data_IF_526258454622
#
_entry.id   IF_526258454622
#
_cell.length_a   1.000
_cell.length_b   1.000
_cell.length_c   1.000
_cell.angle_alpha   90.00
_cell.angle_beta   90.00
_cell.angle_gamma   90.00
#
_symmetry.space_group_name_H-M   'P 1'
#
loop_
_entity.id
_entity.type
_entity.pdbx_description
1 polymer ?
#
# COMPACT_ATOMS: atom_id res chain seq x y z
N UNK A 1 38.05 -4.27 -22.93
CA UNK A 1 36.97 -3.71 -22.56
C UNK A 1 35.64 -4.18 -23.12
N UNK A 2 34.94 -5.34 -23.12
CA UNK A 2 33.43 -4.72 -24.04
C UNK A 2 32.30 -3.68 -23.06
N UNK A 3 31.61 -2.65 -23.82
CA UNK A 3 30.38 -2.10 -23.38
C UNK A 3 30.07 -2.01 -22.03
N UNK A 4 29.45 -3.15 -21.69
CA UNK A 4 28.88 -3.70 -20.72
C UNK A 4 29.58 -3.63 -19.41
N UNK A 5 30.76 -3.85 -19.35
CA UNK A 5 31.73 -4.08 -18.42
C UNK A 5 32.44 -2.52 -18.22
N UNK A 6 32.37 -2.16 -19.11
CA UNK A 6 32.46 -0.14 -18.36
C UNK A 6 31.44 -0.23 -17.89
N UNK A 7 30.06 -0.04 -18.10
CA UNK A 7 28.72 0.15 -17.66
C UNK A 7 29.24 -0.24 -16.28
N UNK A 8 29.15 -1.72 -16.20
CA UNK A 8 29.45 -2.49 -14.77
C UNK A 8 30.00 -1.53 -13.69
N UNK A 9 31.66 -1.31 -14.52
CA UNK A 9 31.87 -0.68 -13.26
C UNK A 9 31.82 0.56 -12.83
N UNK A 10 31.31 1.29 -13.62
CA UNK A 10 30.31 2.72 -13.64
C UNK A 10 29.79 2.12 -12.81
N UNK A 11 28.32 1.66 -13.11
CA UNK A 11 27.62 1.24 -11.87
C UNK A 11 27.98 1.09 -10.23
N UNK A 12 28.76 0.20 -10.57
CA UNK A 12 29.56 -0.22 -9.03
C UNK A 12 30.07 0.94 -8.49
N UNK A 13 30.97 2.11 -9.31
CA UNK A 13 31.41 3.30 -8.52
C UNK A 13 30.09 4.21 -7.98
N UNK A 14 29.09 4.59 -8.93
CA UNK A 14 28.16 5.43 -8.70
C UNK A 14 27.35 4.46 -7.75
N UNK A 15 27.21 3.59 -7.35
CA UNK A 15 26.66 2.77 -6.23
C UNK A 15 26.86 2.67 -4.92
N UNK A 16 28.76 2.82 -4.87
CA UNK A 16 29.07 3.00 -3.63
C UNK A 16 29.50 4.19 -3.31
N UNK A 17 28.45 5.62 -3.85
CA UNK A 17 28.86 6.55 -3.96
C UNK A 17 27.22 7.18 -3.41
N UNK A 18 26.11 6.44 -3.72
CA UNK A 18 25.01 7.06 -3.06
C UNK A 18 24.91 6.98 -1.48
N UNK A 19 24.29 8.24 -1.38
CA UNK A 19 24.08 8.76 0.37
C UNK A 19 23.01 7.91 0.61
N UNK A 20 22.51 8.23 1.78
CA UNK A 20 21.76 7.50 2.87
C UNK A 20 20.18 8.81 2.29
N UNK A 21 19.03 8.21 2.22
CA UNK A 21 18.13 8.39 2.55
C UNK A 21 17.61 9.56 2.95
N UNK A 22 17.12 11.41 2.49
CA UNK A 22 17.10 12.23 3.31
C UNK A 22 15.78 11.72 3.67
N UNK A 23 15.26 11.44 4.99
CA UNK A 23 13.50 11.10 5.07
C UNK A 23 12.75 12.16 5.25
N UNK A 24 13.80 13.27 6.19
CA UNK A 24 12.50 14.33 6.18
C UNK A 24 12.05 14.92 5.07
N UNK A 25 13.21 15.13 4.24
CA UNK A 25 12.75 15.83 2.52
C UNK A 25 12.10 14.82 2.13
N UNK A 26 12.16 13.35 2.12
CA UNK A 26 11.96 12.55 1.16
C UNK A 26 10.17 12.49 1.49
N UNK A 27 9.58 12.66 3.13
CA UNK A 27 8.60 12.69 3.40
C UNK A 27 7.21 13.67 2.82
N UNK A 28 8.39 14.89 2.45
CA UNK A 28 7.69 15.69 1.71
C UNK A 28 7.16 15.47 0.64
N UNK A 29 8.09 14.83 -0.11
CA UNK A 29 7.77 14.14 -1.83
C UNK A 29 6.41 13.36 -1.63
N UNK A 30 6.60 12.54 -0.86
CA UNK A 30 5.68 11.32 -0.24
C UNK A 30 4.35 12.52 0.02
N UNK A 31 4.33 13.20 0.61
CA UNK A 31 2.90 13.79 1.40
C UNK A 31 2.41 14.44 -0.03
N UNK A 32 2.96 15.43 -1.07
CA UNK A 32 2.36 15.70 -1.94
C UNK A 32 2.01 14.93 -2.74
N UNK A 33 2.35 13.75 -2.85
CA UNK A 33 1.96 12.62 -4.18
C UNK A 33 0.93 12.34 -3.35
N UNK A 34 1.48 11.98 -2.09
CA UNK A 34 -0.54 11.27 -1.40
C UNK A 34 -1.62 12.04 -1.06
N UNK A 35 -1.33 13.63 -0.78
CA UNK A 35 -2.54 14.13 -0.58
C UNK A 35 -3.47 14.41 -2.20
N UNK A 36 -2.24 14.58 -3.46
CA UNK A 36 -3.20 14.65 -4.70
C UNK A 36 -3.90 14.01 -5.35
N UNK A 37 -3.81 12.61 -4.49
CA UNK A 37 -4.35 11.35 -4.65
C UNK A 37 -5.07 10.75 -3.56
N UNK A 38 -5.64 11.72 -2.54
CA UNK A 38 -6.33 10.96 -1.48
C UNK A 38 -7.42 11.23 -1.19
N UNK A 39 -8.43 11.48 -2.34
CA UNK A 39 -10.05 12.09 -2.53
C UNK A 39 -10.08 11.47 -4.00
N UNK A 40 -11.29 11.10 -3.86
CA UNK A 40 -12.14 10.34 -5.13
C UNK A 40 -13.11 12.03 -5.44
N UNK A 41 -13.46 12.32 -7.08
CA UNK A 41 -14.58 12.72 -7.32
C UNK A 41 -15.70 13.32 -6.33
N UNK A 42 -15.49 14.71 -5.99
CA UNK A 42 -16.68 14.23 -4.92
C UNK A 42 -16.16 15.29 -3.16
N UNK A 43 -15.01 14.61 -2.81
CA UNK A 43 -14.11 14.90 -1.56
C UNK A 43 -13.38 16.49 -1.84
N UNK A 44 -13.51 16.52 -3.64
CA UNK A 44 -11.89 17.41 -3.83
C UNK A 44 -11.90 18.85 -2.93
N UNK A 45 -12.92 19.28 -2.09
CA UNK A 45 -13.12 20.39 -1.12
C UNK A 45 -12.36 19.80 0.12
N UNK A 46 -12.23 18.56 0.69
CA UNK A 46 -11.31 18.26 1.55
C UNK A 46 -9.60 18.56 1.33
N UNK A 47 -9.31 18.59 0.00
CA UNK A 47 -8.08 18.94 -0.34
C UNK A 47 -7.77 20.04 -0.20
N UNK A 48 -8.40 21.14 -0.65
CA UNK A 48 -8.42 22.29 0.24
C UNK A 48 -7.81 22.78 1.14
N UNK A 49 -7.97 22.10 1.97
CA UNK A 49 -7.74 22.02 3.58
C UNK A 49 -6.32 21.29 4.06
N UNK A 50 -5.76 20.41 3.06
CA UNK A 50 -4.86 20.09 3.53
C UNK A 50 -3.85 20.60 2.05
N UNK A 51 -2.81 21.36 3.32
CA UNK A 51 -1.49 21.97 2.76
C UNK A 51 -0.64 21.25 1.80
N UNK A 52 -0.05 21.81 1.10
CA UNK A 52 1.50 21.35 0.11
C UNK A 52 2.64 21.41 1.31
N UNK A 53 3.40 20.27 1.43
CA UNK A 53 4.59 20.68 2.12
C UNK A 53 5.72 21.05 1.09
N UNK A 54 7.35 21.44 1.52
CA UNK A 54 7.93 22.23 0.79
C UNK A 54 8.31 20.94 -0.43
N UNK A 55 8.65 21.21 -1.58
CA UNK A 55 9.34 20.30 -3.11
C UNK A 55 10.03 19.79 -2.68
N UNK A 56 10.22 18.33 -2.70
CA UNK A 56 11.30 17.53 -2.81
C UNK A 56 11.64 16.59 -4.29
N UNK A 57 12.47 17.05 -5.02
CA UNK A 57 13.66 17.49 -5.19
C UNK A 57 12.39 19.47 -5.46
N UNK A 58 13.25 20.96 -4.68
CA UNK A 58 13.00 21.89 -4.84
C UNK A 58 12.98 22.39 -6.51
N UNK A 59 13.27 21.32 -7.81
CA UNK A 59 12.77 21.47 -9.01
C UNK A 59 11.89 20.16 -9.44
N UNK A 60 11.36 19.74 -8.53
CA UNK A 60 10.80 18.68 -8.77
C UNK A 60 9.07 19.72 -9.75
N UNK A 61 9.56 19.65 -11.41
CA UNK A 61 8.15 20.12 -11.91
C UNK A 61 6.35 19.12 -11.94
N UNK A 62 6.43 17.56 -11.49
CA UNK A 62 5.18 17.76 -11.04
C UNK A 62 5.11 16.77 -9.83
N UNK A 63 5.03 17.88 -8.42
CA UNK A 63 4.97 17.43 -7.15
C UNK A 63 3.68 16.33 -6.59
N UNK A 64 2.74 17.11 -7.83
CA UNK A 64 1.10 16.18 -7.02
C UNK A 64 0.65 14.92 -8.05
N UNK A 65 2.53 14.34 -8.82
CA UNK A 65 1.98 13.28 -9.81
C UNK A 65 1.90 11.77 -8.99
N UNK A 66 1.01 11.14 -9.63
CA UNK A 66 0.72 9.56 -9.16
C UNK A 66 2.07 8.50 -9.50
N UNK A 67 2.97 9.23 -9.92
CA UNK A 67 4.53 8.27 -10.22
C UNK A 67 5.64 8.73 -9.03
N UNK A 68 6.14 7.37 -8.80
CA UNK A 68 7.23 7.47 -7.30
C UNK A 68 8.04 6.82 -8.59
N UNK A 69 9.31 7.66 -9.07
CA UNK A 69 9.90 7.01 -10.35
C UNK A 69 9.20 7.22 -11.78
N UNK A 70 9.19 5.98 -12.13
CA UNK A 70 8.43 5.93 -13.44
C UNK A 70 7.05 4.84 -13.33
N UNK A 71 7.14 4.95 -12.03
CA UNK A 71 6.06 3.80 -11.73
C UNK A 71 4.51 4.38 -11.34
N UNK A 72 3.47 4.21 -11.93
CA UNK A 72 2.12 4.97 -11.32
C UNK A 72 1.74 3.42 -10.48
N UNK A 73 1.70 4.60 -9.06
CA UNK A 73 1.23 3.45 -8.15
C UNK A 73 0.22 4.38 -6.54
N UNK A 74 -0.83 4.89 -7.67
CA UNK A 74 -2.24 5.42 -7.65
C UNK A 74 -3.13 4.76 -6.04
N UNK A 75 -2.88 3.27 -6.23
CA UNK A 75 -3.64 2.92 -5.44
C UNK A 75 -2.78 2.79 -4.09
N UNK A 76 -1.32 2.59 -4.03
CA UNK A 76 -0.68 3.08 -2.70
C UNK A 76 -0.60 4.40 -2.16
N UNK A 77 -0.55 5.30 -3.20
CA UNK A 77 -0.56 6.47 -2.59
C UNK A 77 -1.80 6.81 -1.93
N UNK A 78 -3.37 6.43 -2.75
CA UNK A 78 -4.65 6.39 -1.45
C UNK A 78 -4.59 5.70 -0.51
N UNK A 79 -4.01 4.62 -0.61
CA UNK A 79 -3.93 3.74 0.54
C UNK A 79 -2.84 3.93 1.65
N UNK A 80 -2.25 4.89 1.65
CA UNK A 80 -1.66 5.41 2.40
C UNK A 80 -1.94 6.77 3.02
N UNK A 81 -2.61 7.65 1.86
CA UNK A 81 -3.94 8.71 2.72
C UNK A 81 -4.78 8.05 3.91
N UNK A 82 -5.18 6.85 3.58
CA UNK A 82 -6.75 6.61 4.57
C UNK A 82 -5.97 6.81 6.08
N UNK A 83 -5.37 6.04 6.77
CA UNK A 83 -4.68 6.18 8.03
C UNK A 83 -4.47 7.58 8.26
N UNK A 84 -3.81 8.65 7.14
CA UNK A 84 -3.57 9.70 7.52
C UNK A 84 -4.36 10.68 7.98
N UNK A 85 -5.70 10.51 7.20
CA UNK A 85 -6.69 11.11 7.38
C UNK A 85 -7.47 11.05 8.73
N UNK A 86 -7.82 9.40 8.61
CA UNK A 86 -8.04 8.67 10.30
C UNK A 86 -7.95 8.94 11.03
N UNK A 87 -6.26 9.30 11.13
CA UNK A 87 -5.32 9.73 12.36
C UNK A 87 -5.79 11.54 12.41
N UNK A 88 -6.03 12.45 11.62
CA UNK A 88 -6.25 13.27 11.54
C UNK A 88 -8.02 13.66 12.17
N UNK A 89 -8.45 12.87 12.18
CA UNK A 89 -10.63 12.92 12.31
C UNK A 89 -10.29 12.62 14.14
N UNK A 90 -9.62 11.11 13.98
CA UNK A 90 -9.19 10.75 15.58
C UNK A 90 -9.17 12.28 16.59
N UNK A 91 -8.28 13.14 16.16
CA UNK A 91 -7.69 13.76 17.10
C UNK A 91 -8.49 15.49 17.00
N UNK A 92 -9.50 15.33 16.53
CA UNK A 92 -10.50 16.62 16.38
C UNK A 92 -11.22 16.96 18.04
N UNK A 93 -11.00 17.71 18.21
CA UNK A 93 -11.60 18.05 19.61
C UNK A 93 -13.45 18.14 19.64
N UNK A 94 -13.70 17.30 20.41
CA UNK A 94 -15.23 16.83 20.69
C UNK A 94 -16.58 18.37 20.50
N UNK A 95 -16.07 19.34 20.38
CA UNK A 95 -16.56 20.90 20.38
C UNK A 95 -16.96 21.10 18.90
N UNK A 96 -15.99 20.63 18.07
CA UNK A 96 -16.19 20.73 16.49
C UNK A 96 -16.59 19.43 15.70
N UNK A 97 -17.17 18.30 16.57
CA UNK A 97 -17.90 17.13 15.96
C UNK A 97 -18.98 16.76 16.11
N UNK A 98 -20.31 18.22 15.92
CA UNK A 98 -22.02 17.76 16.71
C UNK A 98 -22.28 16.48 16.16
N UNK A 99 -21.58 15.86 15.12
CA UNK A 99 -22.09 14.79 14.04
C UNK A 99 -21.61 13.53 14.86
N UNK A 100 -20.82 13.09 15.83
CA UNK A 100 -19.99 12.39 16.36
C UNK A 100 -19.23 11.19 15.25
N UNK A 101 -18.71 12.21 14.25
CA UNK A 101 -17.65 11.34 12.93
C UNK A 101 -16.39 10.89 13.33
N UNK A 102 -16.23 11.30 14.54
CA UNK A 102 -14.92 10.57 15.40
C UNK A 102 -14.89 8.80 15.69
N UNK A 103 -16.40 8.97 16.46
CA UNK A 103 -15.96 7.40 16.31
C UNK A 103 -15.81 6.36 15.79
N UNK A 104 -16.31 6.95 13.89
CA UNK A 104 -16.05 6.00 13.33
C UNK A 104 -14.48 5.77 13.04
N UNK A 105 -13.28 6.36 13.31
CA UNK A 105 -12.15 6.36 12.82
C UNK A 105 -11.35 5.70 14.00
N UNK A 106 -9.99 5.11 14.14
CA UNK A 106 -9.18 5.12 15.30
C UNK A 106 -7.35 5.20 14.82
N UNK A 107 -7.23 6.37 15.93
CA UNK A 107 -6.31 6.45 15.52
C UNK A 107 -4.77 5.91 15.79
N UNK A 108 -5.20 4.70 16.75
CA UNK A 108 -4.65 3.76 17.02
C UNK A 108 -3.91 2.59 16.33
N UNK A 109 -5.14 2.47 15.09
CA UNK A 109 -5.43 1.93 13.97
C UNK A 109 -4.24 2.34 12.92
N UNK A 110 -4.65 3.80 12.73
CA UNK A 110 -4.25 4.67 11.85
C UNK A 110 -2.31 4.19 12.07
N UNK A 111 -1.80 4.73 12.94
CA UNK A 111 -0.63 4.53 13.22
C UNK A 111 -0.08 2.97 12.94
N UNK A 112 -0.74 1.94 13.30
CA UNK A 112 -0.69 0.86 13.06
C UNK A 112 -0.32 0.35 11.72
N UNK A 113 -1.45 1.17 10.54
CA UNK A 113 -1.72 0.35 9.38
C UNK A 113 -0.43 1.57 8.56
N UNK A 114 0.27 2.97 8.93
CA UNK A 114 1.05 3.77 8.38
C UNK A 114 2.28 2.94 8.24
N UNK A 115 2.77 1.55 9.35
CA UNK A 115 3.98 1.35 9.25
C UNK A 115 3.98 0.70 8.19
N UNK A 116 2.72 -0.09 7.74
CA UNK A 116 2.32 -1.44 6.93
C UNK A 116 2.59 -0.37 5.11
N UNK A 117 1.65 0.31 5.72
CA UNK A 117 1.95 1.22 3.94
C UNK A 117 3.53 1.72 3.70
N UNK A 118 3.78 2.43 4.59
CA UNK A 118 5.56 2.78 4.42
C UNK A 118 6.42 1.87 3.97
N UNK A 119 5.89 0.36 4.33
CA UNK A 119 6.56 -1.03 4.43
C UNK A 119 6.38 -1.46 3.16
N UNK A 120 5.22 -1.15 2.44
CA UNK A 120 4.79 -1.16 1.29
C UNK A 120 5.47 -0.54 0.37
N UNK A 121 5.64 0.66 0.42
CA UNK A 121 5.71 1.73 -0.73
C UNK A 121 7.62 1.43 -0.32
N UNK A 122 8.41 1.22 0.66
CA UNK A 122 9.37 1.42 0.54
C UNK A 122 10.60 1.23 -0.26
N UNK A 123 10.22 -0.57 -1.26
CA UNK A 123 10.86 -0.65 -2.62
C UNK A 123 10.51 0.70 -3.67
N UNK A 124 9.74 1.08 -4.14
CA UNK A 124 9.76 2.31 -4.64
C UNK A 124 10.52 3.27 -3.93
N UNK A 125 10.22 3.83 -2.67
CA UNK A 125 11.22 4.94 -2.27
C UNK A 125 12.76 4.75 -2.26
N UNK A 126 13.14 3.67 -2.11
CA UNK A 126 14.66 3.22 -2.38
C UNK A 126 15.36 3.59 -3.96
N UNK A 127 13.96 2.62 -4.67
CA UNK A 127 14.46 2.67 -5.59
C UNK A 127 14.46 4.02 -6.80
N UNK A 128 13.55 4.74 -6.42
CA UNK A 128 13.16 6.58 -6.74
C UNK A 128 15.24 7.07 -6.70
N UNK A 129 15.19 6.68 -4.99
CA UNK A 129 16.24 7.52 -4.40
C UNK A 129 17.95 6.93 -4.95
N UNK A 130 18.01 5.22 -5.12
CA UNK A 130 19.02 5.48 -6.30
C UNK A 130 19.26 5.88 -7.47
N UNK A 131 18.07 6.19 -8.38
CA UNK A 131 18.19 6.40 -9.60
C UNK A 131 18.35 7.90 -9.53
N UNK A 132 18.03 9.22 -9.04
CA UNK A 132 18.16 9.96 -8.69
C UNK A 132 19.65 10.59 -8.08
N UNK A 133 20.13 9.57 -7.29
CA UNK A 133 21.45 9.80 -6.88
C UNK A 133 22.31 9.40 -7.85
N UNK A 134 21.91 8.42 -8.74
CA UNK A 134 23.07 7.96 -9.58
C UNK A 134 22.91 8.68 -11.11
N UNK A 135 21.80 9.30 -10.93
CA UNK A 135 21.84 10.24 -11.86
C UNK A 135 22.52 11.79 -11.58
N UNK A 136 22.49 11.80 -10.43
CA UNK A 136 22.84 13.59 -9.76
C UNK A 136 24.65 12.87 -9.79
N UNK A 137 25.25 11.93 -10.11
CA UNK A 137 26.42 11.50 -10.35
C UNK A 137 26.19 11.34 -11.92
N UNK A 138 26.02 11.58 -12.68
CA UNK A 138 25.92 11.41 -14.10
C UNK A 138 26.31 9.31 -14.23
N UNK A 139 26.18 8.82 -13.43
CA UNK A 139 26.58 7.86 -13.65
C UNK A 139 25.60 6.95 -13.82
N UNK A 140 25.21 5.47 -14.26
CA UNK A 140 23.85 4.89 -14.88
C UNK A 140 23.12 4.22 -14.04
N UNK A 141 21.72 4.73 -14.41
CA UNK A 141 20.58 4.71 -13.31
C UNK A 141 20.20 3.29 -14.14
N UNK A 142 19.29 2.74 -12.96
CA UNK A 142 18.63 1.63 -13.41
C UNK A 142 18.07 1.29 -14.80
N UNK A 143 16.99 2.69 -15.11
CA UNK A 143 16.43 2.36 -16.16
C UNK A 143 17.55 2.23 -17.69
N UNK A 144 19.01 3.09 -17.56
CA UNK A 144 19.76 2.97 -18.50
C UNK A 144 20.33 1.25 -18.84
N UNK A 145 20.63 0.68 -17.10
CA UNK A 145 20.93 -0.29 -17.05
C UNK A 145 19.63 -1.64 -17.97
N UNK A 146 18.74 -1.17 -17.66
CA UNK A 146 17.02 -1.83 -18.57
C UNK A 146 17.74 -2.16 -19.56
N UNK A 147 17.86 -0.77 -20.14
CA UNK A 147 17.32 -1.06 -22.05
C UNK A 147 18.86 -0.92 -22.70
N UNK A 148 20.06 -1.67 -21.84
CA UNK A 148 21.53 -2.12 -22.63
C UNK A 148 21.26 -3.81 -22.44
N UNK A 149 20.93 -4.01 -23.45
CA UNK A 149 20.59 -5.39 -23.75
C UNK A 149 21.74 -6.62 -23.59
N UNK A 150 23.22 -6.51 -23.73
CA UNK A 150 24.49 -6.80 -23.46
C UNK A 150 24.91 -6.96 -21.74
N UNK A 151 24.31 -5.90 -21.12
CA UNK A 151 24.35 -6.10 -19.92
C UNK A 151 23.43 -6.38 -19.11
N UNK A 152 22.13 -6.41 -19.64
CA UNK A 152 21.03 -7.44 -19.39
C UNK A 152 20.94 -8.84 -19.57
N UNK A 153 21.63 -8.92 -20.33
CA UNK A 153 22.35 -10.69 -20.50
C UNK A 153 23.28 -10.93 -19.95
N UNK A 154 24.33 -10.67 -19.66
CA UNK A 154 25.63 -10.78 -18.57
C UNK A 154 25.25 -10.40 -17.07
N UNK A 155 23.94 -9.51 -16.78
CA UNK A 155 24.33 -9.11 -15.57
C UNK A 155 24.26 -10.26 -14.20
N UNK A 156 23.46 -11.01 -14.48
CA UNK A 156 23.42 -12.40 -13.56
C UNK A 156 24.95 -13.12 -13.45
N UNK A 157 25.53 -13.43 -14.46
CA UNK A 157 27.30 -13.30 -14.13
C UNK A 157 27.99 -12.57 -13.62
N UNK A 158 28.22 -11.41 -13.89
CA UNK A 158 28.48 -10.55 -13.09
C UNK A 158 28.13 -10.07 -11.61
N UNK A 159 27.41 -10.01 -11.10
CA UNK A 159 26.96 -9.87 -9.53
C UNK A 159 27.08 -11.02 -9.09
N UNK A 160 27.25 -12.20 -9.93
CA UNK A 160 27.19 -13.53 -9.12
C UNK A 160 28.97 -14.28 -9.53
N UNK A 161 29.67 -13.74 -10.07
CA UNK A 161 30.80 -13.49 -9.90
C UNK A 161 31.99 -13.57 -8.54
N UNK A 162 32.72 -14.68 -8.65
CA UNK A 162 33.69 -14.70 -7.51
C UNK A 162 34.24 -13.69 -7.51
N UNK A 163 35.07 -12.82 -8.24
CA UNK A 163 35.92 -11.57 -8.50
C UNK A 163 34.59 -10.22 -7.48
N UNK A 164 33.44 -10.56 -8.16
CA UNK A 164 32.45 -9.07 -7.76
C UNK A 164 32.19 -10.07 -6.11
N UNK A 165 31.76 -10.95 -5.74
CA UNK A 165 31.40 -11.73 -4.71
C UNK A 165 32.91 -11.09 -3.29
N UNK A 166 33.90 -11.41 -3.85
CA UNK A 166 35.51 -11.37 -2.72
C UNK A 166 35.49 -10.09 -2.69
N UNK A 167 35.22 -9.14 -3.87
CA UNK A 167 35.68 -7.73 -3.76
C UNK A 167 34.74 -6.59 -3.24
N UNK A 168 33.46 -6.97 -3.71
CA UNK A 168 32.76 -5.92 -3.68
C UNK A 168 31.91 -6.34 -2.94
N UNK A 169 31.60 -7.29 -2.32
CA UNK A 169 30.42 -8.13 -1.22
C UNK A 169 30.67 -8.31 0.04
N UNK A 170 31.93 -8.91 -0.21
CA UNK A 170 32.97 -8.94 1.10
C UNK A 170 33.06 -7.75 1.61
N UNK A 171 33.31 -6.53 0.99
CA UNK A 171 33.72 -5.43 1.42
C UNK A 171 32.91 -4.76 1.99
N UNK A 172 31.70 -4.67 0.86
CA UNK A 172 30.36 -4.08 2.16
C UNK A 172 30.15 -5.10 3.25
N UNK A 173 29.85 -6.41 3.82
CA UNK A 173 29.96 -7.05 4.55
C UNK A 173 30.97 -6.36 5.98
N UNK A 174 32.28 -6.40 5.14
CA UNK A 174 33.06 -5.44 6.54
C UNK A 174 32.95 -4.24 6.65
N UNK A 175 32.49 -3.18 6.26
CA UNK A 175 31.78 -1.81 6.66
C UNK A 175 30.92 -2.20 7.24
N UNK A 176 29.94 -2.92 7.16
CA UNK A 176 28.49 -3.12 7.69
C UNK A 176 27.51 -2.00 7.20
N UNK A 177 27.59 -1.50 5.75
CA UNK A 177 27.05 -0.70 5.33
C UNK A 177 26.34 -1.53 3.82
N UNK A 178 25.03 -1.43 4.56
CA UNK A 178 24.41 -2.52 3.24
C UNK A 178 23.84 -1.89 2.34
N UNK A 179 23.94 -0.58 2.19
CA UNK A 179 23.12 -0.13 1.08
C UNK A 179 23.60 -0.46 -0.34
N UNK A 180 24.65 -0.47 -0.67
CA UNK A 180 25.46 -0.72 -1.63
C UNK A 180 25.01 -2.57 -2.17
N UNK A 181 24.87 -3.50 -1.14
CA UNK A 181 24.19 -4.46 -1.36
C UNK A 181 22.63 -4.80 -1.72
N UNK A 182 22.31 -4.21 -0.97
CA UNK A 182 20.13 -4.00 -1.54
C UNK A 182 20.47 -3.11 -2.92
N UNK A 183 21.40 -2.70 -3.23
CA UNK A 183 21.13 -1.53 -4.04
C UNK A 183 21.17 -2.33 -5.56
N UNK A 184 22.13 -3.61 -4.98
CA UNK A 184 22.12 -4.83 -6.23
C UNK A 184 21.11 -5.60 -6.45
N UNK A 185 21.06 -5.33 -4.97
CA UNK A 185 19.73 -6.49 -5.63
C UNK A 185 18.16 -6.23 -5.56
N UNK A 186 17.99 -4.24 -5.71
CA UNK A 186 16.92 -4.18 -6.34
C UNK A 186 16.68 -3.78 -7.90
N UNK A 187 18.69 -3.81 -8.04
CA UNK A 187 18.70 -3.51 -9.70
C UNK A 187 18.48 -5.17 -10.03
N UNK A 188 18.61 -6.22 -9.45
CA UNK A 188 18.66 -7.55 -9.67
C UNK A 188 17.04 -7.57 -10.62
N UNK A 189 16.04 -7.55 -9.52
CA UNK A 189 14.35 -7.65 -9.67
C UNK A 189 14.12 -6.47 -10.85
N UNK A 190 14.99 -5.11 -10.57
CA UNK A 190 14.38 -4.42 -11.98
C UNK A 190 14.75 -4.48 -13.36
N UNK A 191 15.93 -5.15 -13.72
CA UNK A 191 16.34 -5.50 -14.14
C UNK A 191 15.28 -6.53 -15.47
N UNK A 192 14.92 -7.18 -14.54
CA UNK A 192 14.28 -9.00 -15.28
C UNK A 192 13.18 -8.81 -15.00
N UNK A 193 12.37 -8.05 -13.96
CA UNK A 193 10.81 -7.71 -14.07
C UNK A 193 10.34 -6.52 -13.26
N UNK A 194 11.21 -5.88 -14.32
CA UNK A 194 10.97 -3.66 -14.01
C UNK A 194 9.39 -3.81 -13.49
N UNK A 195 8.30 -4.24 -14.27
CA UNK A 195 6.93 -3.56 -14.24
C UNK A 195 6.37 -3.92 -12.78
N UNK A 196 7.03 -5.43 -11.84
CA UNK A 196 6.76 -5.54 -10.51
C UNK A 196 8.05 -5.50 -9.35
N UNK A 197 9.23 -5.09 -9.69
CA UNK A 197 10.04 -5.56 -9.35
C UNK A 197 9.83 -4.34 -7.62
N UNK A 198 9.41 -3.69 -7.49
CA UNK A 198 9.31 -2.93 -6.58
C UNK A 198 7.57 -3.13 -6.17
N UNK A 199 6.95 -3.09 -7.21
CA UNK A 199 5.44 -3.88 -6.27
C UNK A 199 5.58 -4.77 -5.64
N UNK A 200 6.13 -5.66 -5.66
CA UNK A 200 6.11 -7.14 -4.89
C UNK A 200 7.67 -7.13 -3.93
N UNK A 201 8.15 -5.67 -3.79
CA UNK A 201 9.31 -5.99 -2.45
C UNK A 201 8.34 -4.80 -1.28
N UNK A 202 8.49 -5.67 -0.09
CA UNK A 202 9.12 -6.86 0.06
C UNK A 202 7.92 -8.10 -0.11
N UNK A 203 8.74 -9.13 -0.54
CA UNK A 203 8.22 -10.57 -0.64
C UNK A 203 7.32 -11.06 0.68
N UNK A 204 6.39 -11.35 1.10
CA UNK A 204 5.67 -12.12 1.94
C UNK A 204 6.52 -13.58 2.92
N UNK A 205 7.02 -14.42 1.72
CA UNK A 205 7.49 -15.48 2.42
C UNK A 205 9.49 -15.62 1.79
N UNK A 206 10.07 -16.60 2.21
CA UNK A 206 10.91 -16.98 1.84
C UNK A 206 11.26 -17.45 0.61
N UNK A 207 9.95 -18.61 0.35
CA UNK A 207 10.01 -18.92 -0.85
C UNK A 207 9.49 -17.55 -1.98
N UNK A 208 8.59 -17.24 -1.67
CA UNK A 208 8.73 -16.08 -2.47
C UNK A 208 9.91 -14.83 -2.89
N UNK A 209 10.07 -14.83 -2.30
CA UNK A 209 11.72 -14.19 -2.23
C UNK A 209 13.22 -14.92 -3.32
N UNK A 210 13.07 -16.39 -2.71
CA UNK A 210 13.74 -17.33 -3.37
C UNK A 210 13.77 -16.93 -5.11
N UNK A 211 11.92 -16.71 -5.24
CA UNK A 211 11.90 -17.33 -6.95
C UNK A 211 12.30 -15.89 -7.28
N UNK A 212 12.57 -14.71 -7.02
CA UNK A 212 13.20 -13.40 -7.25
C UNK A 212 14.30 -13.50 -7.56
N UNK A 213 14.65 -12.74 -8.44
CA UNK A 213 16.29 -12.56 -8.80
C UNK A 213 17.37 -12.32 -8.13
N UNK A 214 16.68 -11.23 -6.92
CA UNK A 214 17.37 -10.34 -5.91
C UNK A 214 17.70 -12.29 -4.76
N UNK A 215 16.86 -12.80 -4.55
CA UNK A 215 16.49 -14.07 -3.69
C UNK A 215 17.57 -14.97 -4.53
N UNK A 216 17.43 -15.19 -5.00
CA UNK A 216 18.58 -15.89 -5.97
C UNK A 216 20.57 -15.04 -5.86
N UNK A 217 20.50 -14.46 -6.38
CA UNK A 217 21.74 -13.52 -6.20
C UNK A 217 22.22 -13.70 -5.12
N UNK A 218 21.50 -12.95 -3.66
CA UNK A 218 21.88 -13.10 -2.53
C UNK A 218 21.95 -14.46 -1.88
N UNK A 219 21.53 -15.77 -2.39
CA UNK A 219 21.54 -16.94 -2.26
C UNK A 219 23.20 -17.50 -2.59
N UNK A 220 23.73 -16.75 -4.07
CA UNK A 220 25.20 -16.76 -4.20
C UNK A 220 25.87 -16.41 -3.82
N UNK A 221 25.65 -15.22 -3.40
CA UNK A 221 26.33 -14.22 -2.34
C UNK A 221 26.84 -14.85 -0.68
N UNK A 222 25.57 -15.55 -0.75
CA UNK A 222 25.90 -16.04 0.50
C UNK A 222 26.53 -17.63 0.68
N UNK A 223 26.60 -18.52 -0.11
CA UNK A 223 27.22 -19.57 -1.04
C UNK A 223 28.57 -19.52 -1.61
N UNK A 224 29.58 -18.16 -1.66
CA UNK A 224 30.10 -18.05 -2.36
C UNK A 224 31.14 -17.66 -1.49
N UNK A 225 30.39 -16.86 -0.62
CA UNK A 225 31.31 -15.99 0.97
C UNK A 225 32.01 -17.42 1.16
N UNK A 226 30.84 -18.45 1.98
CA UNK A 226 30.90 -19.54 2.34
C UNK A 226 32.00 -20.41 1.85
N UNK A 227 32.12 -20.35 0.63
CA UNK A 227 33.33 -21.59 -0.39
C UNK A 227 34.68 -21.17 -0.16
N UNK A 228 34.80 -19.51 -0.12
CA UNK A 228 35.95 -18.35 -0.14
C UNK A 228 36.44 -18.55 1.57
N UNK A 229 35.30 -18.05 1.98
CA UNK A 229 36.17 -18.37 3.86
C UNK A 229 35.41 -18.88 5.18
N UNK A 230 34.26 -19.26 4.48
CA UNK A 230 33.23 -19.77 5.94
C UNK A 230 33.66 -21.11 6.06
N UNK A 231 33.81 -21.94 4.88
CA UNK A 231 34.27 -23.52 4.57
C UNK A 231 34.87 -24.02 6.11
N UNK A 232 34.18 -24.52 7.09
CA UNK A 232 35.29 -25.27 8.26
C UNK A 232 35.36 -24.25 9.47
N UNK A 233 35.08 -22.90 9.17
CA UNK A 233 35.05 -21.59 9.77
C UNK A 233 33.54 -21.20 11.27
N UNK A 234 33.14 -21.93 11.52
CA UNK A 234 32.05 -21.35 12.36
C UNK A 234 32.01 -20.17 12.52
N UNK A 235 32.55 -19.49 13.31
CA UNK A 235 32.50 -17.65 13.21
C UNK A 235 32.33 -16.97 12.04
N UNK A 236 33.17 -17.54 10.93
CA UNK A 236 33.35 -16.64 9.56
C UNK A 236 31.40 -16.84 9.13
N UNK A 237 31.14 -18.55 9.18
CA UNK A 237 29.45 -18.93 8.77
C UNK A 237 29.00 -17.73 9.17
N UNK A 238 28.64 -17.41 10.66
CA UNK A 238 28.10 -16.50 11.60
C UNK A 238 27.89 -15.29 11.08
N UNK A 239 29.04 -14.42 10.81
CA UNK A 239 28.97 -13.10 9.77
C UNK A 239 28.57 -13.48 8.45
N UNK A 240 28.50 -14.34 8.20
CA UNK A 240 27.97 -14.62 6.66
C UNK A 240 26.52 -14.62 6.41
N UNK A 241 25.96 -15.77 7.29
CA UNK A 241 24.57 -15.64 7.64
C UNK A 241 24.06 -14.02 8.37
N UNK A 242 24.90 -13.46 9.13
CA UNK A 242 24.81 -12.40 9.83
C UNK A 242 24.03 -10.88 8.52
N UNK A 243 25.10 -11.20 7.97
CA UNK A 243 25.50 -10.58 6.70
C UNK A 243 24.37 -10.75 5.17
N UNK A 244 23.87 -11.59 4.60
CA UNK A 244 23.10 -11.71 4.30
C UNK A 244 21.59 -11.68 4.93
N UNK A 245 21.13 -12.24 5.88
CA UNK A 245 20.21 -11.64 6.90
C UNK A 245 19.86 -10.47 6.83
N UNK A 246 20.72 -9.99 6.99
CA UNK A 246 20.64 -8.20 7.16
C UNK A 246 20.19 -7.95 5.77
N UNK A 247 21.20 -8.23 4.31
CA UNK A 247 20.48 -7.74 3.23
C UNK A 247 19.16 -8.12 2.65
N UNK A 248 19.20 -9.39 3.00
CA UNK A 248 17.89 -10.29 2.97
C UNK A 248 16.33 -9.32 3.21
N UNK A 249 16.52 -8.23 4.22
CA UNK A 249 14.88 -7.73 4.67
C UNK A 249 14.67 -6.80 3.79
N UNK A 250 15.32 -6.26 2.97
CA UNK A 250 15.12 -5.28 2.12
C UNK A 250 13.77 -6.12 1.05
N UNK A 251 13.82 -7.40 1.15
CA UNK A 251 13.33 -7.87 -0.26
C UNK A 251 12.52 -9.05 0.16
N UNK A 252 12.71 -9.47 1.54
CA UNK A 252 11.90 -10.10 2.21
C UNK A 252 11.31 -9.63 3.95
N UNK A 253 9.73 -9.45 3.84
CA UNK A 253 9.42 -8.70 5.04
C UNK A 253 8.18 -10.20 5.49
N UNK A 254 8.20 -11.64 6.14
CA UNK A 254 6.98 -11.93 6.34
C UNK A 254 6.11 -11.50 7.14
N UNK A 255 4.21 -11.68 7.09
CA UNK A 255 3.57 -10.73 7.89
C UNK A 255 3.97 -11.30 9.44
N UNK A 256 3.46 -10.24 10.15
CA UNK A 256 3.79 -10.29 11.80
C UNK A 256 2.68 -11.58 12.13
N UNK A 257 3.34 -12.64 13.24
CA UNK A 257 2.73 -13.85 13.45
C UNK A 257 1.51 -13.40 13.79
N UNK A 258 0.92 -12.58 15.02
CA UNK A 258 0.30 -12.28 15.73
C UNK A 258 -0.58 -10.90 15.12
N UNK A 259 -0.34 -10.15 14.32
CA UNK A 259 -0.73 -9.02 13.69
C UNK A 259 -1.10 -9.29 12.30
N UNK A 260 -0.85 -10.40 11.70
CA UNK A 260 -0.95 -10.95 10.25
C UNK A 260 -0.80 -9.14 9.39
N UNK A 261 -0.09 -8.43 9.94
CA UNK A 261 0.22 -7.01 9.13
C UNK A 261 1.71 -7.41 8.39
N UNK A 262 2.20 -6.94 7.22
CA UNK A 262 3.27 -7.10 6.27
C UNK A 262 3.96 -5.61 6.97
N UNK A 263 4.88 -5.83 8.26
CA UNK A 263 5.60 -4.59 8.83
C UNK A 263 7.04 -5.21 9.09
N UNK A 264 7.68 -4.21 9.45
CA UNK A 264 9.35 -4.62 9.16
C UNK A 264 9.86 -5.58 10.40
N UNK A 265 10.02 -7.10 10.03
CA UNK A 265 10.37 -8.32 11.07
C UNK A 265 11.50 -7.87 11.72
N UNK A 266 11.53 -8.71 12.71
CA UNK A 266 13.20 -8.75 13.40
C UNK A 266 14.06 -9.06 12.32
N UNK A 267 15.69 -8.46 11.93
CA UNK A 267 15.95 -9.34 11.11
C UNK A 267 16.28 -10.98 11.30
N UNK A 268 16.63 -11.43 12.68
CA UNK A 268 16.93 -12.83 12.98
C UNK A 268 15.49 -13.44 11.97
N UNK A 269 14.13 -12.70 12.39
CA UNK A 269 12.84 -13.58 11.84
C UNK A 269 13.16 -13.59 10.18
N UNK A 270 13.38 -12.41 9.27
CA UNK A 270 13.85 -12.91 8.59
C UNK A 270 15.14 -13.76 7.57
N UNK A 271 16.21 -13.78 8.61
CA UNK A 271 17.61 -14.55 8.07
C UNK A 271 17.07 -16.05 8.17
N UNK A 272 16.52 -16.07 9.31
CA UNK A 272 15.86 -17.85 9.50
C UNK A 272 14.91 -17.78 8.53
N UNK A 273 13.53 -17.36 8.17
CA UNK A 273 13.05 -17.47 6.68
C UNK A 273 13.63 -17.64 5.69
N UNK A 274 14.33 -16.64 5.21
CA UNK A 274 15.10 -16.62 3.85
C UNK A 274 16.47 -18.36 3.95
N UNK A 275 16.82 -18.67 4.93
CA UNK A 275 17.80 -19.55 4.99
C UNK A 275 16.98 -20.97 5.51
N UNK A 276 15.92 -21.13 6.12
CA UNK A 276 15.34 -22.42 6.04
C UNK A 276 14.37 -22.46 4.85
N UNK A 277 14.23 -21.37 4.23
CA UNK A 277 13.59 -21.62 2.81
C UNK A 277 14.71 -22.29 1.94
N UNK A 278 15.64 -22.05 1.78
CA UNK A 278 17.11 -22.07 1.41
C UNK A 278 17.02 -24.02 1.23
N UNK A 279 17.40 -24.01 2.63
CA UNK A 279 17.37 -25.64 3.01
C UNK A 279 16.45 -26.19 2.48
N UNK A 280 15.37 -25.88 2.69
CA UNK A 280 13.83 -26.86 2.36
C UNK A 280 14.11 -26.95 0.99
N UNK A 281 14.24 -26.14 0.30
CA UNK A 281 14.52 -25.91 -1.42
C UNK A 281 15.64 -26.99 -1.76
N UNK A 282 16.89 -26.82 -1.21
CA UNK A 282 18.13 -27.43 -1.50
C UNK A 282 18.62 -26.90 -2.89
N UNK A 283 18.51 -24.94 -2.44
CA UNK A 283 18.77 -24.35 -3.67
C UNK A 283 20.54 -24.62 -4.05
N UNK A 284 21.79 -24.95 -3.00
CA UNK A 284 22.59 -25.73 -3.07
C UNK A 284 22.86 -27.07 -2.41
N UNK A 285 22.84 -28.06 -3.36
CA UNK A 285 23.31 -29.86 -3.41
C UNK A 285 24.69 -29.64 -2.65
N UNK A 286 25.06 -29.09 -1.45
CA UNK A 286 26.43 -28.90 -0.73
C UNK A 286 26.22 -29.36 0.36
N UNK A 287 26.31 -30.77 0.79
CA UNK A 287 26.03 -31.01 2.30
C UNK A 287 26.64 -30.40 3.80
N UNK A 288 28.21 -29.90 2.95
CA UNK A 288 29.01 -28.92 4.28
C UNK A 288 28.39 -27.97 4.12
N UNK A 289 27.65 -26.73 3.17
CA UNK A 289 26.99 -25.90 3.67
C UNK A 289 25.56 -25.78 3.85
N UNK A 290 25.21 -26.70 3.84
CA UNK A 290 23.76 -26.68 4.40
C UNK A 290 23.72 -26.79 5.88
N UNK A 291 24.78 -28.16 6.31
CA UNK A 291 25.20 -28.58 7.92
C UNK A 291 25.82 -27.52 8.16
N UNK A 292 26.54 -26.30 7.70
CA UNK A 292 27.24 -25.77 8.45
C UNK A 292 26.36 -24.08 8.69
N UNK A 293 25.49 -23.89 7.67
CA UNK A 293 24.17 -23.47 7.69
C UNK A 293 23.40 -23.64 8.86
N UNK A 294 23.12 -24.64 8.87
CA UNK A 294 21.72 -25.21 9.79
C UNK A 294 22.47 -24.95 11.41
N UNK A 295 24.07 -25.58 12.05
CA UNK A 295 24.61 -25.01 12.71
C UNK A 295 24.51 -23.79 13.10
N UNK A 296 24.79 -22.72 12.22
CA UNK A 296 25.76 -21.31 12.43
C UNK A 296 23.80 -20.93 12.74
N UNK A 297 22.57 -21.33 11.98
CA UNK A 297 21.44 -20.74 12.44
C UNK A 297 20.89 -20.80 14.21
N UNK A 298 21.24 -22.16 14.26
CA UNK A 298 21.04 -23.04 15.97
C UNK A 298 22.09 -22.18 16.39
N UNK A 299 23.34 -21.57 16.40
CA UNK A 299 24.13 -20.52 17.39
C UNK A 299 23.49 -19.34 17.32
N UNK A 300 23.00 -18.57 16.61
CA UNK A 300 22.28 -17.56 16.02
C UNK A 300 20.75 -17.26 16.64
N UNK A 301 20.39 -18.56 17.15
CA UNK A 301 18.68 -18.35 17.46
C UNK A 301 18.09 -17.20 18.55
N UNK A 302 19.37 -17.13 19.30
CA UNK A 302 19.46 -16.16 20.66
C UNK A 302 19.51 -14.88 20.20
N UNK A 303 20.03 -14.58 19.11
CA UNK A 303 20.54 -13.30 19.03
C UNK A 303 19.61 -12.31 18.17
N UNK A 304 18.53 -12.07 18.84
CA UNK A 304 17.61 -11.45 18.28
C UNK A 304 18.00 -10.10 17.74
N UNK A 305 18.76 -9.53 18.48
CA UNK A 305 19.16 -7.98 18.31
C UNK A 305 20.23 -7.46 17.06
N UNK A 306 19.90 -8.39 16.08
CA UNK A 306 20.48 -7.73 14.27
C UNK A 306 19.74 -6.75 14.51
N UNK A 307 20.58 -5.76 14.21
CA UNK A 307 19.81 -4.16 13.39
C UNK A 307 19.18 -4.59 12.13
N UNK A 308 17.84 -4.63 11.79
CA UNK A 308 17.33 -4.75 10.69
C UNK A 308 17.58 -3.42 9.67
N UNK A 309 17.72 -3.60 8.58
CA UNK A 309 18.36 -2.04 7.86
C UNK A 309 16.69 -1.88 6.99
N UNK A 310 15.78 -2.92 6.32
CA UNK A 310 14.56 -2.69 6.38
C UNK A 310 13.64 -2.25 7.18
N UNK A 311 14.08 -2.45 8.44
CA UNK A 311 13.09 -1.93 9.67
C UNK A 311 13.51 -0.58 9.81
N UNK A 312 15.27 -0.17 10.03
CA UNK A 312 15.46 0.72 9.90
C UNK A 312 15.35 1.98 8.94
N UNK A 313 14.78 1.73 7.87
CA UNK A 313 14.74 2.11 6.88
C UNK A 313 12.93 2.91 6.19
N UNK A 314 12.44 1.80 6.77
CA UNK A 314 10.81 1.70 7.27
C UNK A 314 10.29 2.31 8.68
N UNK A 315 10.79 2.43 9.62
CA UNK A 315 10.56 3.01 10.26
C UNK A 315 11.27 4.57 10.78
N UNK A 316 12.58 4.53 9.85
CA UNK A 316 12.66 6.01 10.17
C UNK A 316 12.30 7.02 8.66
N UNK A 317 11.52 6.40 7.51
CA UNK A 317 10.12 6.89 7.07
C UNK A 317 9.28 7.33 8.12
N UNK A 318 8.87 6.22 8.23
CA UNK A 318 7.42 6.36 9.32
C UNK A 318 7.43 7.59 10.19
N UNK A 319 8.51 7.11 11.46
CA UNK A 319 8.44 8.36 12.41
C UNK A 319 8.96 10.24 11.80
N UNK A 320 9.78 10.08 10.74
CA UNK A 320 9.34 11.28 9.94
C UNK A 320 8.53 11.67 9.62
N UNK A 321 7.72 10.92 9.05
CA UNK A 321 6.40 11.58 8.54
C UNK A 321 5.26 11.99 9.71
N UNK A 322 5.04 10.89 10.47
CA UNK A 322 5.01 11.23 11.99
C UNK A 322 5.00 12.14 12.33
N UNK A 323 6.33 13.04 12.23
CA UNK A 323 6.66 13.97 12.96
C UNK A 323 6.49 15.13 11.95
N UNK A 324 6.92 14.60 10.52
CA UNK A 324 6.73 16.28 9.67
C UNK A 324 5.34 15.97 9.21
N UNK A 325 4.67 15.31 8.52
CA UNK A 325 3.71 15.04 7.95
C UNK A 325 2.33 15.02 8.23
N UNK A 326 1.86 14.08 9.42
CA UNK A 326 0.76 14.02 10.47
C UNK A 326 0.28 15.56 11.02
N UNK A 327 1.27 16.26 11.39
CA UNK A 327 0.89 17.53 11.81
C UNK A 327 -0.38 18.66 10.12
N UNK A 328 0.08 18.34 8.93
CA UNK A 328 -0.31 18.66 7.72
C UNK A 328 -1.43 18.18 7.94
N UNK A 329 -2.03 16.56 7.88
CA UNK A 329 -3.02 16.01 7.89
C UNK A 329 -4.27 16.38 9.05
N UNK A 330 -3.37 16.15 10.17
CA UNK A 330 -4.67 16.76 12.01
C UNK A 330 -5.04 18.50 11.73
N UNK A 331 -4.34 18.95 11.17
CA UNK A 331 -4.67 20.41 10.73
C UNK A 331 -5.60 20.43 9.66
N UNK A 332 -5.67 19.96 8.65
CA UNK A 332 -6.40 19.79 7.56
C UNK A 332 -7.80 19.32 8.19
N UNK A 333 -7.93 18.47 8.66
CA UNK A 333 -9.17 17.72 9.12
C UNK A 333 -9.64 18.82 10.24
N UNK A 334 -8.81 19.27 11.34
CA UNK A 334 -9.16 20.65 12.27
C UNK A 334 -9.75 21.07 11.42
N UNK A 335 -9.48 21.88 10.30
CA UNK A 335 -10.22 23.05 9.62
C UNK A 335 -11.25 22.62 8.89
N UNK A 336 -11.36 21.46 8.23
CA UNK A 336 -12.78 20.82 7.47
C UNK A 336 -13.95 21.06 8.48
N UNK A 337 -13.26 20.44 9.79
CA UNK A 337 -14.54 20.36 10.96
C UNK A 337 -15.18 21.94 11.40
N UNK A 338 -13.93 22.69 11.81
CA UNK A 338 -14.53 24.23 12.27
C UNK A 338 -14.99 24.58 10.77
N UNK A 339 -15.26 24.69 9.92
CA UNK A 339 -15.85 25.19 8.15
C UNK A 339 -16.82 24.39 8.46
N UNK A 340 -17.89 23.10 8.86
CA UNK A 340 -18.75 22.22 8.91
C UNK A 340 -18.75 21.61 7.92
N UNK A 341 -17.65 20.87 7.46
CA UNK A 341 -17.27 20.31 6.23
C UNK A 341 -18.02 18.55 6.65
N UNK A 342 -18.89 18.42 7.43
CA UNK A 342 -19.42 16.92 7.71
C UNK A 342 -19.95 16.03 7.04
N UNK A 343 -20.36 16.34 5.57
CA UNK A 343 -21.20 15.76 4.62
C UNK A 343 -19.97 15.10 4.29
N UNK A 344 -19.11 15.77 3.96
CA UNK A 344 -17.40 15.53 3.29
C UNK A 344 -16.72 14.47 3.84
N UNK A 345 -17.07 14.53 4.85
CA UNK A 345 -15.80 13.55 6.01
C UNK A 345 -16.53 12.43 6.32
N UNK A 346 -17.98 12.30 6.06
CA UNK A 346 -18.82 11.11 6.56
C UNK A 346 -18.65 10.68 4.68
N UNK A 347 -19.03 11.59 3.71
CA UNK A 347 -18.82 10.56 2.04
C UNK A 347 -17.35 9.57 2.15
N UNK A 348 -16.21 10.89 2.71
CA UNK A 348 -15.10 10.05 2.73
C UNK A 348 -14.89 8.65 3.52
N UNK A 349 -15.70 8.81 4.89
CA UNK A 349 -16.10 7.52 6.01
C UNK A 349 -16.30 6.67 5.38
N UNK A 350 -17.13 6.54 4.50
CA UNK A 350 -18.32 5.56 3.76
C UNK A 350 -17.37 5.13 2.53
N UNK A 351 -16.65 5.57 1.71
CA UNK A 351 -16.05 5.35 0.77
C UNK A 351 -14.69 4.60 1.37
N UNK A 352 -13.80 5.28 2.44
CA UNK A 352 -13.00 4.82 3.06
C UNK A 352 -12.87 3.29 3.38
N UNK A 353 -14.31 3.38 4.14
CA UNK A 353 -14.46 1.82 4.22
C UNK A 353 -14.85 0.77 3.83
N UNK A 354 -15.09 0.70 2.45
CA UNK A 354 -15.40 -0.22 1.71
C UNK A 354 -13.75 -0.54 0.76
N UNK A 355 -13.13 0.55 0.58
CA UNK A 355 -11.83 0.70 -0.22
C UNK A 355 -10.83 -0.05 0.15
N UNK A 356 -10.76 -0.31 2.11
CA UNK A 356 -10.00 -1.14 3.24
C UNK A 356 -9.83 -2.60 2.83
N UNK A 357 -11.87 -3.19 2.39
CA UNK A 357 -11.47 -4.60 2.11
C UNK A 357 -11.59 -4.83 0.36
N UNK A 358 -12.45 -3.57 -0.26
CA UNK A 358 -12.70 -4.48 -1.62
C UNK A 358 -11.43 -3.54 -2.60
N UNK A 359 -10.06 -2.90 -1.95
CA UNK A 359 -8.80 -2.55 -3.20
C UNK A 359 -7.66 -2.75 -2.06
N UNK A 360 -7.83 -2.57 -1.17
CA UNK A 360 -6.46 -2.46 -0.01
C UNK A 360 -6.24 -4.35 1.00
N UNK A 361 -6.88 -4.34 0.69
CA UNK A 361 -7.24 -6.17 1.19
C UNK A 361 -7.38 -6.27 2.83
N UNK A 362 -7.32 -5.41 3.57
CA UNK A 362 -7.17 -5.07 4.86
C UNK A 362 -7.76 -6.11 5.70
N UNK A 363 -9.25 -6.72 5.02
CA UNK A 363 -9.84 -7.52 6.30
C UNK A 363 -10.59 -6.26 7.31
N UNK A 364 -10.55 -7.29 8.28
CA UNK A 364 -11.45 -6.36 9.55
C UNK A 364 -10.65 -6.23 10.42
N UNK A 365 -9.30 -6.65 10.78
CA UNK A 365 -8.41 -5.94 11.83
C UNK A 365 -7.73 -4.80 11.43
N UNK A 366 -7.28 -3.70 12.67
CA UNK A 366 -6.65 -2.61 12.71
C UNK A 366 -6.92 -1.85 11.57
N UNK A 367 -8.30 -1.14 11.34
CA UNK A 367 -9.26 -1.01 10.26
C UNK A 367 -8.90 0.67 10.87
N UNK A 368 -8.44 1.99 10.26
CA UNK A 368 -8.64 2.80 10.37
C UNK A 368 -9.63 3.65 10.68
N UNK A 369 -10.99 3.39 9.48
CA UNK A 369 -11.94 3.58 9.56
C UNK A 369 -12.76 2.39 10.27
N UNK A 370 -13.34 1.74 11.74
CA UNK A 370 -13.80 0.77 12.30
C UNK A 370 -15.16 0.00 12.27
N UNK A 371 -15.47 1.11 11.68
CA UNK A 371 -17.43 0.89 11.30
C UNK A 371 -17.78 2.11 10.57
N UNK A 372 -18.64 1.25 10.12
CA UNK A 372 -19.33 1.83 8.53
C UNK A 372 -20.28 3.18 9.29
N UNK A 373 -19.88 4.68 8.69
CA UNK A 373 -20.86 5.52 9.14
C UNK A 373 -22.18 5.38 8.09
N UNK A 374 -23.61 4.59 8.87
CA UNK A 374 -24.55 4.36 8.25
C UNK A 374 -25.36 6.33 7.82
N UNK A 375 -24.79 7.11 8.45
CA UNK A 375 -25.23 8.84 8.56
C UNK A 375 -25.50 8.94 6.92
N UNK A 376 -25.92 8.13 5.96
CA UNK A 376 -26.93 8.35 4.97
C UNK A 376 -27.65 7.87 4.96
N UNK A 377 -28.80 8.02 5.38
CA UNK A 377 -30.52 7.26 4.70
C UNK A 377 -30.36 7.06 3.92
N UNK A 378 -30.45 5.56 3.45
CA UNK A 378 -30.45 4.96 2.46
C UNK A 378 -31.28 6.35 1.02
N UNK A 379 -30.91 6.14 -0.05
CA UNK A 379 -31.31 7.06 -0.78
C UNK A 379 -32.79 5.95 -1.61
N UNK A 380 -33.10 5.46 -0.75
CA UNK A 380 -34.68 4.96 -0.97
C UNK A 380 -35.40 6.54 -1.71
N UNK A 381 -35.33 6.31 -2.59
CA UNK A 381 -36.01 7.03 -3.24
C UNK A 381 -37.95 5.99 -3.47
N UNK A 382 -38.42 6.87 -2.35
CA UNK A 382 -39.49 6.63 -2.49
C UNK A 382 -40.39 7.29 -3.69
N UNK A 383 -41.30 7.04 -4.53
CA UNK A 383 -41.82 7.75 -5.91
C UNK A 383 -43.19 8.06 -5.09
N UNK A 384 -43.41 9.61 -5.79
CA UNK A 384 -44.48 9.51 -5.56
C UNK A 384 -46.01 9.12 -5.38
N UNK A 385 -46.67 8.90 -4.95
CA UNK A 385 -47.94 7.66 -4.64
C UNK A 385 -47.88 6.48 -4.26
N UNK A 386 -46.20 6.68 -4.00
CA UNK A 386 -46.03 5.17 -3.28
C UNK A 386 -46.80 4.69 -2.46
N UNK A 387 -47.92 3.56 -1.91
CA UNK A 387 -48.09 3.50 -0.68
C UNK A 387 -48.01 2.89 0.15
N UNK A 388 -47.84 3.49 1.65
CA UNK A 388 -47.26 2.88 2.40
C UNK A 388 -48.31 2.05 3.54
N UNK A 389 -47.70 1.18 4.05
CA UNK A 389 -48.63 0.51 5.21
C UNK A 389 -48.27 0.71 7.07
N UNK A 390 -49.43 1.25 7.02
CA UNK A 390 -49.42 1.66 8.83
C UNK A 390 -49.54 0.72 9.54
N UNK A 391 -49.17 0.71 10.47
CA UNK A 391 -49.38 -0.40 12.06
C UNK A 391 -50.80 -0.57 12.37
N UNK A 392 -51.54 0.84 12.31
CA UNK A 392 -53.37 0.27 12.09
C UNK A 392 -54.10 -0.59 10.88
N UNK A 393 -53.21 -1.18 9.97
CA UNK A 393 -53.52 -1.68 8.89
C UNK A 393 -53.95 -0.84 7.65
N UNK A 394 -53.86 0.78 7.70
CA UNK A 394 -54.70 1.49 6.86
C UNK A 394 -53.01 1.92 5.93
N UNK A 395 -53.16 2.16 4.54
CA UNK A 395 -52.19 2.84 3.46
C UNK A 395 -52.73 3.92 3.16
N UNK A 396 -51.23 4.52 3.24
CA UNK A 396 -51.39 5.76 2.64
C UNK A 396 -50.19 6.79 1.52
N UNK A 397 -50.31 7.07 1.03
CA UNK A 397 -49.48 7.19 -0.19
C UNK A 397 -48.37 8.28 0.81
N UNK A 398 -46.57 8.19 0.37
CA UNK A 398 -45.81 8.62 0.85
C UNK A 398 -45.63 10.11 1.43
N UNK A 399 -46.70 10.80 0.38
CA UNK A 399 -46.74 12.75 0.62
C UNK A 399 -47.80 12.99 1.76
N UNK A 400 -48.73 11.51 2.08
CA UNK A 400 -49.60 11.64 3.09
C UNK A 400 -49.27 11.52 4.74
N UNK A 401 -48.05 11.03 4.86
CA UNK A 401 -46.72 10.69 5.81
C UNK A 401 -47.32 12.22 6.95
N UNK A 402 -47.63 11.73 8.29
CA UNK A 402 -46.88 13.06 8.65
C UNK A 402 -45.85 12.31 10.51
N UNK A 403 -44.95 13.44 10.62
CA UNK A 403 -44.43 12.76 11.94
C UNK A 403 -45.26 11.69 12.58
N UNK A 404 -44.83 10.78 13.53
CA UNK A 404 -46.08 10.01 14.37
C UNK A 404 -46.63 9.03 13.94
N UNK A 405 -46.65 9.08 12.54
CA UNK A 405 -47.39 7.80 11.89
C UNK A 405 -46.75 6.72 11.87
N UNK A 406 -46.92 5.58 12.42
CA UNK A 406 -46.50 4.28 12.90
C UNK A 406 -46.64 3.67 11.46
N UNK A 407 -44.98 3.77 10.48
CA UNK A 407 -45.19 2.78 9.50
C UNK A 407 -44.69 1.02 9.82
N UNK A 408 -45.34 0.58 9.01
CA UNK A 408 -45.16 -1.20 8.98
C UNK A 408 -43.93 -1.58 8.26
N UNK A 409 -43.12 -2.32 9.11
CA UNK A 409 -41.84 -2.55 8.46
C UNK A 409 -41.83 -3.99 8.03
N UNK A 410 -42.73 -4.90 8.58
CA UNK A 410 -42.84 -5.96 8.81
C UNK A 410 -44.38 -6.56 8.46
N UNK A 411 -44.81 -7.29 7.28
CA UNK A 411 -46.24 -8.00 7.82
C UNK A 411 -46.24 -9.30 8.52
N UNK A 412 -44.98 -9.84 8.99
CA UNK A 412 -44.94 -10.89 9.30
C UNK A 412 -44.48 -11.03 11.37
N UNK A 413 -44.33 -9.71 11.74
CA UNK A 413 -43.50 -9.28 13.27
C UNK A 413 -44.65 -8.17 13.62
N UNK A 414 -45.88 -7.57 12.92
CA UNK A 414 -46.03 -6.91 13.90
C UNK A 414 -45.25 -5.39 13.97
N UNK A 415 -43.89 -5.47 13.61
CA UNK A 415 -42.92 -4.03 13.63
C UNK A 415 -43.01 -3.27 13.33
N UNK A 416 -43.26 -2.00 13.90
CA UNK A 416 -43.40 -0.57 13.41
C UNK A 416 -42.52 0.42 13.72
N UNK A 417 -42.00 0.96 13.17
CA UNK A 417 -41.57 2.42 13.34
C UNK A 417 -42.56 3.46 13.30
N UNK A 418 -41.90 4.87 14.42
CA UNK A 418 -42.74 5.99 14.10
C UNK A 418 -41.68 6.58 12.76
N UNK A 419 -42.64 7.77 11.79
CA UNK A 419 -41.90 8.43 10.66
C UNK A 419 -41.45 9.43 11.15
N UNK A 420 -39.67 9.31 10.96
CA UNK A 420 -39.42 10.34 11.84
C UNK A 420 -38.83 11.75 10.50
N UNK A 421 -39.79 12.63 10.44
CA UNK A 421 -39.77 14.25 9.15
C UNK A 421 -40.60 13.70 8.22
N UNK A 422 -41.49 14.67 7.49
CA UNK A 422 -42.59 13.87 6.79
C UNK A 422 -41.54 14.63 5.20
N UNK A 423 -41.39 13.89 4.09
CA UNK A 423 -41.18 13.42 3.08
C UNK A 423 -40.92 15.19 2.81
N UNK A 424 -39.40 15.51 1.95
CA UNK A 424 -39.48 16.94 1.43
C UNK A 424 -40.15 16.80 0.09
N UNK A 425 -41.15 17.36 -0.49
CA UNK A 425 -41.45 17.87 -1.44
C UNK A 425 -40.38 18.78 -2.49
N UNK A 426 -39.32 17.73 -3.25
CA UNK A 426 -38.46 18.46 -3.96
C UNK A 426 -39.10 18.31 -5.41
N UNK A 427 -39.59 19.25 -6.15
CA UNK A 427 -40.28 19.54 -7.79
C UNK A 427 -38.91 19.19 -8.05
N UNK A 428 -39.02 17.96 -8.79
CA UNK A 428 -37.74 17.45 -10.11
C UNK A 428 -38.53 17.71 -11.16
N UNK A 429 -38.30 18.79 -11.68
CA UNK A 429 -38.12 18.94 -13.34
C UNK A 429 -37.67 18.07 -14.00
N UNK A 430 -38.72 16.58 -14.21
CA UNK A 430 -38.55 16.02 -15.10
C UNK A 430 -39.13 16.42 -16.65
N UNK A 431 -38.46 16.40 -17.44
CA UNK A 431 -38.48 16.76 -18.88
C UNK A 431 -39.15 15.57 -19.47
N UNK A 432 -40.60 15.04 -19.16
CA UNK A 432 -41.34 14.05 -19.97
C UNK A 432 -40.77 13.81 -21.79
N UNK A 433 -39.30 13.25 -21.89
CA UNK A 433 -39.72 12.39 -23.69
C UNK A 433 -40.71 11.74 -23.41
N UNK A 434 -41.54 11.98 -24.58
CA UNK A 434 -42.50 11.17 -24.52
C UNK A 434 -42.08 10.24 -25.78
N UNK A 435 -41.76 9.12 -25.43
CA UNK A 435 -42.30 8.03 -27.16
C UNK A 435 -43.38 7.59 -27.47
N UNK A 436 -43.87 8.89 -27.87
CA UNK A 436 -44.83 8.49 -29.48
C UNK A 436 -44.63 8.20 -30.52
N UNK A 437 -45.16 6.85 -30.70
CA UNK A 437 -45.38 5.84 -32.00
C UNK A 437 -44.69 4.52 -32.26
N UNK A 438 -45.22 3.39 -32.09
CA UNK A 438 -45.21 2.41 -32.97
C UNK A 438 -46.22 1.54 -32.42
N UNK A 439 -47.64 2.24 -33.19
CA UNK A 439 -48.66 1.60 -33.97
C UNK A 439 -48.86 1.40 -35.05
N UNK A 440 -48.93 0.32 -35.56
CA UNK A 440 -49.53 0.74 -37.55
C UNK A 440 -48.49 0.54 -38.51
N UNK A 441 -47.35 0.05 -38.73
CA UNK A 441 -46.74 -1.05 -39.28
C UNK A 441 -46.80 -2.96 -38.72
N UNK A 442 -47.70 -3.08 -38.70
CA UNK A 442 -47.99 -4.54 -39.13
C UNK A 442 -49.73 -5.15 -38.77
N UNK A 443 -50.15 -6.07 -39.60
CA UNK A 443 -51.19 -6.00 -39.16
C UNK A 443 -51.87 -7.55 -38.43
N UNK A 444 -53.65 -7.69 -37.98
CA UNK A 444 -54.00 -8.74 -37.12
C UNK A 444 -53.70 -9.84 -36.79
N UNK A 445 -52.66 -9.74 -36.33
CA UNK A 445 -52.52 -11.80 -35.27
C UNK A 445 -51.73 -11.00 -33.92
N UNK A 446 -52.50 -11.75 -33.52
CA UNK A 446 -52.43 -11.76 -31.74
C UNK A 446 -53.44 -10.67 -30.74
N UNK A 447 -54.71 -10.52 -31.17
CA UNK A 447 -55.30 -9.91 -30.33
C UNK A 447 -55.60 -11.30 -28.89
N UNK A 448 -55.12 -11.15 -28.09
CA UNK A 448 -55.57 -11.87 -26.87
C UNK A 448 -54.09 -12.54 -26.34
N UNK A 449 -53.64 -11.75 -25.26
CA UNK A 449 -53.36 -12.42 -24.20
C UNK A 449 -52.86 -10.85 -23.15
N UNK A 450 -52.99 -11.11 -21.49
CA UNK A 450 -53.08 -10.02 -20.75
C UNK A 450 -51.52 -10.09 -19.96
N UNK A 451 -50.98 -8.73 -20.23
CA UNK A 451 -49.82 -8.51 -19.58
C UNK A 451 -49.44 -8.45 -18.09
N UNK A 452 -49.27 -10.03 -17.76
CA UNK A 452 -48.83 -10.40 -16.58
C UNK A 452 -47.37 -11.33 -16.65
N UNK A 453 -46.29 -10.69 -15.70
CA UNK A 453 -45.41 -11.12 -15.23
C UNK A 453 -43.92 -11.10 -15.94
N UNK A 454 -43.61 -10.06 -15.84
CA UNK A 454 -41.97 -9.48 -15.89
C UNK A 454 -41.91 -8.54 -14.70
N UNK A 455 -41.84 -9.27 -13.75
CA UNK A 455 -41.21 -8.06 -11.83
C UNK A 455 -40.84 -9.55 -11.47
N UNK A 456 -39.75 -10.47 -11.70
CA UNK A 456 -39.04 -10.99 -11.00
C UNK A 456 -37.07 -10.84 -11.80
N UNK A 457 -36.57 -9.82 -10.93
CA UNK A 457 -35.40 -9.78 -11.06
C UNK A 457 -35.07 -8.50 -12.01
N UNK A 458 -34.87 -7.55 -10.95
CA UNK A 458 -33.73 -6.44 -11.00
C UNK A 458 -34.21 -5.89 -9.42
#
# INVERSE_FOLDING_TARGET
>A
MSDYETLFKETITGLKAVKPIPYDDYTNRLHNKIRAWAFDSGEDRLLSYVERAPNYPPDDNDPDSKYIDIFAIYDLLNKASTPSIAYGIAYVDDKYDPKHLKQYVSGYNSEVRLLECFTNLMGFCIGEHINRELDSQQAPNMDKLFHDYEFGEHFRELVTSQSFINNEIRTDMIRSDHLFSISWLLIADYIFDRDHAYRDTPAFSGTQFLDKVSGQTLNKWSYGLWENEGKGNPAKMDEIVKFCGRVATIGLCPPDATTHLQRPASTWTVTKEFYEAQIRFKAFDDGDYNRELQESLNRLQDQEEIINEWHSYCLALTKSWEKQILPYWTTAMHRAFVAGEYEAIASWQLKAWFKQDELYGWGTDYLPVTSLNEGGGLRNIIFPGTSISLADGTARSIEALCSEDRVLVSNVSNSSVAAFHGPIQQSLEADLIGFSRWRDTLGPQFAGVPYNDWASRI
#
